data_IF_210959982614
#
_entry.id   IF_210959982614
#
_cell.length_a   1.000
_cell.length_b   1.000
_cell.length_c   1.000
_cell.angle_alpha   90.00
_cell.angle_beta   90.00
_cell.angle_gamma   90.00
#
_symmetry.space_group_name_H-M   'P 1'
#
loop_
_entity.id
_entity.type
_entity.pdbx_description
1 polymer ?
#
# COMPACT_ATOMS: atom_id res chain seq x y z
N UNK A 1 -0.52 -0.80 31.11
CA UNK A 1 0.16 -1.14 29.82
C UNK A 1 0.09 -2.22 28.86
N UNK A 2 -0.11 -3.53 29.28
CA UNK A 2 -0.70 -4.35 28.54
C UNK A 2 -1.39 -4.09 27.29
N UNK A 3 -2.87 -3.50 28.14
CA UNK A 3 -3.91 -3.14 26.90
C UNK A 3 -3.68 -2.36 25.80
N UNK A 4 -2.63 -1.67 26.18
CA UNK A 4 -2.54 -0.57 25.14
C UNK A 4 -0.99 -0.93 24.24
N UNK A 5 0.08 -1.47 24.38
CA UNK A 5 0.64 -2.67 23.80
C UNK A 5 0.31 -3.11 22.64
N UNK A 6 -0.79 -3.90 22.98
CA UNK A 6 -2.22 -5.14 22.36
C UNK A 6 -2.35 -3.73 21.25
N UNK A 7 -3.10 -2.66 21.58
CA UNK A 7 -3.57 -1.74 20.89
C UNK A 7 -2.58 -1.55 19.76
N UNK A 8 -1.74 -0.87 20.21
CA UNK A 8 -0.52 -0.65 19.47
C UNK A 8 -0.14 -1.53 18.08
N UNK A 9 0.33 -2.95 18.91
CA UNK A 9 0.37 -3.73 18.05
C UNK A 9 -0.49 -4.25 16.98
N UNK A 10 -1.95 -3.76 16.96
CA UNK A 10 -2.83 -4.17 16.12
C UNK A 10 -3.06 -3.19 14.98
N UNK A 11 -2.91 -2.05 15.65
CA UNK A 11 -2.80 -0.38 14.91
C UNK A 11 -2.04 -0.42 13.51
N UNK A 12 -0.68 -1.36 14.42
CA UNK A 12 0.69 -1.52 13.70
C UNK A 12 0.58 -2.19 12.16
N UNK A 13 -0.11 -3.51 12.63
CA UNK A 13 -0.81 -4.62 11.83
C UNK A 13 -1.38 -4.30 10.62
N UNK A 14 -2.66 -3.61 10.95
CA UNK A 14 -3.94 -2.99 10.17
C UNK A 14 -3.05 -2.06 9.06
N UNK A 15 -1.93 -0.83 9.34
CA UNK A 15 -1.37 0.07 8.58
C UNK A 15 -0.96 -0.94 7.90
N UNK A 16 0.36 -1.57 8.07
CA UNK A 16 0.88 -2.47 7.14
C UNK A 16 0.24 -3.83 6.61
N UNK A 17 -0.91 -4.50 6.88
CA UNK A 17 -1.64 -4.95 5.57
C UNK A 17 -2.11 -4.03 4.73
N UNK A 18 -2.56 -2.77 5.22
CA UNK A 18 -3.19 -1.84 4.13
C UNK A 18 -2.03 -1.83 3.20
N UNK A 19 -0.95 -1.61 3.58
CA UNK A 19 0.40 -1.33 2.57
C UNK A 19 0.15 -2.06 1.43
N UNK A 20 0.69 -3.36 1.95
CA UNK A 20 1.09 -4.66 1.24
C UNK A 20 0.25 -4.82 0.55
N UNK A 21 -1.58 -4.67 0.67
CA UNK A 21 -2.28 -4.86 -0.11
C UNK A 21 -2.10 -3.83 -1.66
N UNK A 22 -1.98 -2.77 -1.26
CA UNK A 22 -1.48 -1.52 -2.10
C UNK A 22 -0.45 -1.61 -2.56
N UNK A 23 0.67 -2.40 -2.42
CA UNK A 23 1.67 -2.76 -3.07
C UNK A 23 1.39 -3.79 -4.15
N UNK A 24 0.55 -4.69 -3.50
CA UNK A 24 0.32 -5.82 -4.62
C UNK A 24 -0.60 -5.40 -5.76
N UNK A 25 -1.67 -4.80 -5.42
CA UNK A 25 -2.26 -3.80 -6.83
C UNK A 25 -1.64 -3.19 -7.51
N UNK A 26 -0.44 -2.69 -6.84
CA UNK A 26 0.27 -1.81 -7.91
C UNK A 26 1.14 -2.76 -8.84
N UNK A 27 1.93 -3.47 -8.07
CA UNK A 27 3.13 -4.53 -9.02
C UNK A 27 1.75 -5.34 -10.05
N UNK A 28 0.74 -5.75 -9.50
CA UNK A 28 -0.14 -6.36 -10.79
C UNK A 28 -0.72 -5.33 -11.66
N UNK A 29 -1.24 -4.21 -11.37
CA UNK A 29 -1.38 -3.26 -12.40
C UNK A 29 -0.10 -2.72 -13.25
N UNK A 30 1.24 -2.93 -13.33
CA UNK A 30 2.24 -2.49 -13.77
C UNK A 30 2.58 -3.84 -14.69
N UNK A 31 2.41 -5.11 -14.05
CA UNK A 31 2.54 -6.15 -14.74
C UNK A 31 1.73 -5.95 -15.96
N UNK A 32 0.63 -5.43 -16.07
CA UNK A 32 -0.30 -5.57 -16.84
C UNK A 32 -0.19 -4.14 -17.57
N UNK A 33 0.93 -3.55 -17.69
CA UNK A 33 1.11 -2.24 -18.69
C UNK A 33 0.13 -1.30 -18.24
N UNK A 34 -0.63 -1.00 -17.69
CA UNK A 34 -1.28 0.28 -16.91
C UNK A 34 -1.06 1.35 -16.69
N UNK A 35 -1.29 2.74 -17.58
CA UNK A 35 -0.81 3.92 -16.76
C UNK A 35 -0.47 4.35 -15.30
N UNK A 36 0.93 4.88 -15.53
CA UNK A 36 0.88 5.50 -13.73
C UNK A 36 -0.33 6.15 -13.54
N UNK A 37 -0.59 7.24 -13.74
CA UNK A 37 -1.70 7.70 -13.92
C UNK A 37 -3.20 6.93 -13.37
N UNK A 38 -3.65 5.73 -13.59
CA UNK A 38 -4.47 5.24 -13.17
C UNK A 38 -4.74 4.12 -12.39
N UNK A 39 -3.36 4.00 -12.21
CA UNK A 39 -2.72 2.86 -10.64
C UNK A 39 -2.75 4.08 -9.67
N UNK A 40 -2.46 5.18 -9.73
CA UNK A 40 -2.08 6.28 -8.92
C UNK A 40 -3.54 6.60 -8.19
N UNK A 41 -4.56 6.69 -9.25
CA UNK A 41 -6.13 6.68 -9.00
C UNK A 41 -7.04 5.58 -8.14
N UNK A 42 -6.16 4.48 -8.60
CA UNK A 42 -6.67 3.42 -7.66
C UNK A 42 -6.35 3.04 -6.68
N UNK A 43 -5.48 3.22 -6.14
CA UNK A 43 -4.41 3.34 -5.08
C UNK A 43 -4.36 4.08 -4.15
N UNK A 44 -4.41 5.19 -4.49
CA UNK A 44 -4.55 6.67 -3.70
C UNK A 44 -3.02 7.03 -3.55
N UNK A 45 -1.96 6.42 -3.86
CA UNK A 45 -0.77 6.37 -4.06
C UNK A 45 -0.03 7.63 -5.22
N UNK A 46 0.71 8.54 -4.66
CA UNK A 46 1.36 9.40 -5.57
C UNK A 46 2.46 8.52 -6.99
N UNK A 47 2.10 9.05 -7.39
CA UNK A 47 3.43 8.76 -8.91
C UNK A 47 4.62 8.21 -8.32
N UNK A 48 5.54 9.32 -7.87
CA UNK A 48 6.38 9.27 -6.78
C UNK A 48 6.71 7.80 -6.03
N UNK A 49 5.32 7.43 -5.24
CA UNK A 49 5.29 6.34 -4.15
C UNK A 49 5.28 4.89 -5.36
N UNK A 50 4.73 4.92 -6.58
CA UNK A 50 4.38 4.15 -8.04
C UNK A 50 6.00 3.89 -8.79
N UNK A 51 6.45 4.79 -8.89
CA UNK A 51 7.76 4.94 -9.34
C UNK A 51 8.78 4.15 -8.29
N UNK A 52 8.80 4.64 -7.15
CA UNK A 52 9.99 3.58 -5.88
C UNK A 52 9.88 2.16 -5.96
N UNK A 53 8.16 1.55 -6.82
CA UNK A 53 7.90 0.55 -6.06
C UNK A 53 8.36 -0.72 -7.76
N UNK A 54 9.00 -0.07 -8.85
CA UNK A 54 9.80 -0.89 -9.68
C UNK A 54 11.03 -0.81 -9.22
#
# INVERSE_FOLDING_TARGET
>A
MLATAIKNSIEEAKEEGKLEGKLEIVKKMLSKNYPLEEIAEVTGLSLEEIKKIH
#
